data_IF_078926764520
#
_entry.id   IF_078926764520
#
_cell.length_a   1.000
_cell.length_b   1.000
_cell.length_c   1.000
_cell.angle_alpha   90.00
_cell.angle_beta   90.00
_cell.angle_gamma   90.00
#
_symmetry.space_group_name_H-M   'P 1'
#
loop_
_entity.id
_entity.type
_entity.pdbx_description
1 polymer ?
#
# COMPACT_ATOMS: atom_id res chain seq x y z
N UNK A 1 -9.58 29.00 5.99
CA UNK A 1 -9.48 27.46 5.67
C UNK A 1 -9.06 26.71 6.89
N UNK A 2 -8.17 27.31 8.03
CA UNK A 2 -8.14 26.83 9.56
C UNK A 2 -9.67 26.46 10.05
N UNK A 3 -10.49 27.31 9.74
CA UNK A 3 -11.72 26.84 10.41
C UNK A 3 -12.59 25.50 9.86
N UNK A 4 -12.10 25.12 8.56
CA UNK A 4 -13.04 23.91 8.21
C UNK A 4 -12.32 22.59 8.76
N UNK A 5 -11.28 22.71 8.72
CA UNK A 5 -10.22 21.53 9.61
C UNK A 5 -10.71 21.24 10.77
N UNK A 6 -10.75 22.52 11.91
CA UNK A 6 -11.28 22.40 13.40
C UNK A 6 -12.47 21.99 13.10
N UNK A 7 -13.64 22.35 12.37
CA UNK A 7 -15.25 21.96 12.42
C UNK A 7 -14.59 20.08 12.22
N UNK A 8 -14.51 19.73 11.13
CA UNK A 8 -14.22 18.12 10.60
C UNK A 8 -13.90 17.57 11.96
N UNK A 9 -12.44 18.14 12.84
CA UNK A 9 -11.75 17.45 14.01
C UNK A 9 -12.90 17.70 14.79
N UNK A 10 -13.67 18.82 15.37
CA UNK A 10 -14.87 18.59 15.95
C UNK A 10 -15.73 17.56 15.81
N UNK A 11 -16.23 17.64 14.22
CA UNK A 11 -17.21 16.81 14.17
C UNK A 11 -16.77 14.95 14.69
N UNK A 12 -15.18 14.57 14.08
CA UNK A 12 -14.84 13.46 14.63
C UNK A 12 -14.72 13.28 15.87
N UNK A 13 -14.40 14.18 16.61
CA UNK A 13 -14.09 14.26 18.36
C UNK A 13 -15.72 14.00 18.99
N UNK A 14 -16.72 15.23 18.40
CA UNK A 14 -18.36 14.87 19.07
C UNK A 14 -18.70 13.43 18.53
N UNK A 15 -18.67 12.88 17.42
CA UNK A 15 -18.90 11.62 16.95
C UNK A 15 -18.30 10.56 18.49
N UNK A 16 -17.18 10.94 18.40
CA UNK A 16 -16.82 10.12 19.36
C UNK A 16 -16.90 9.78 21.04
N UNK A 17 -17.52 11.89 21.55
CA UNK A 17 -18.10 12.02 22.34
C UNK A 17 -19.73 11.14 22.47
N UNK A 18 -20.52 11.55 21.30
CA UNK A 18 -21.77 11.17 21.98
C UNK A 18 -22.02 10.04 21.84
N UNK A 19 -20.92 8.78 22.01
CA UNK A 19 -21.27 7.51 22.12
C UNK A 19 -20.97 7.77 23.71
N UNK A 20 -20.90 8.43 24.34
CA UNK A 20 -21.41 8.48 25.95
C UNK A 20 -22.58 7.76 26.54
N UNK A 21 -21.92 6.32 26.63
CA UNK A 21 -22.30 5.64 28.18
C UNK A 21 -21.67 5.05 28.81
N UNK A 22 -20.60 5.61 29.45
CA UNK A 22 -19.71 4.57 30.08
C UNK A 22 -20.09 3.20 30.38
N UNK A 23 -20.31 2.47 29.12
CA UNK A 23 -19.68 1.08 29.47
C UNK A 23 -18.50 0.60 28.63
N UNK A 24 -17.89 -0.47 29.37
CA UNK A 24 -16.55 -0.66 28.95
C UNK A 24 -16.76 -1.00 27.68
N UNK A 25 -15.97 -0.29 27.03
CA UNK A 25 -15.24 -0.54 25.46
C UNK A 25 -15.99 -2.23 24.96
N UNK A 26 -16.83 -1.80 24.62
CA UNK A 26 -18.02 -3.45 24.47
C UNK A 26 -17.23 -3.91 23.02
N UNK A 27 -16.31 -5.12 23.25
CA UNK A 27 -15.29 -5.26 22.45
C UNK A 27 -16.02 -6.40 21.70
N UNK A 28 -16.36 -5.61 20.22
CA UNK A 28 -17.59 -7.11 19.19
C UNK A 28 -17.06 -8.65 19.82
N UNK A 29 -18.44 -8.98 19.99
CA UNK A 29 -17.79 -10.84 19.41
C UNK A 29 -17.17 -11.11 18.08
N UNK A 30 -17.01 -11.94 18.02
CA UNK A 30 -16.41 -12.00 16.29
C UNK A 30 -17.49 -12.91 15.66
N UNK A 31 -17.67 -12.31 14.94
CA UNK A 31 -18.70 -12.86 13.69
C UNK A 31 -18.56 -13.87 12.91
N UNK A 32 -17.49 -14.15 12.99
CA UNK A 32 -16.87 -15.48 12.19
C UNK A 32 -15.91 -16.12 13.02
N UNK A 33 -15.60 -17.51 12.68
CA UNK A 33 -13.94 -17.94 12.76
C UNK A 33 -12.70 -17.48 12.08
N UNK A 34 -11.99 -16.74 12.54
CA UNK A 34 -10.80 -15.99 12.12
C UNK A 34 -9.35 -16.64 11.23
N UNK A 35 -10.06 -17.68 10.81
CA UNK A 35 -9.09 -19.19 9.92
C UNK A 35 -10.24 -20.14 9.19
N UNK A 36 -10.19 -19.29 8.16
CA UNK A 36 -11.55 -19.83 7.47
C UNK A 36 -10.37 -20.98 6.57
N UNK A 37 -11.03 -21.77 6.49
CA UNK A 37 -10.62 -23.19 5.46
C UNK A 37 -11.69 -23.47 4.51
N UNK A 38 -12.29 -22.47 3.90
CA UNK A 38 -12.94 -22.81 2.50
C UNK A 38 -12.15 -22.37 1.39
N UNK A 39 -12.29 -23.72 0.72
CA UNK A 39 -10.97 -23.35 -1.16
C UNK A 39 -11.91 -22.45 -1.86
N UNK A 40 -11.24 -21.58 -1.95
CA UNK A 40 -11.11 -20.63 -3.17
C UNK A 40 -9.91 -20.58 -4.10
N UNK A 41 -10.40 -20.18 -5.36
CA UNK A 41 -9.62 -19.92 -6.66
C UNK A 41 -9.74 -18.88 -7.16
N UNK A 42 -9.16 -17.97 -7.70
CA UNK A 42 -9.47 -16.58 -8.93
C UNK A 42 -8.16 -16.99 -9.82
N UNK A 43 -7.97 -16.38 -10.52
CA UNK A 43 -7.67 -16.33 -11.86
C UNK A 43 -7.67 -15.52 -13.36
N UNK A 44 -7.09 -14.80 -13.59
CA UNK A 44 -7.46 -13.67 -14.55
C UNK A 44 -6.31 -13.10 -14.95
N UNK A 45 -6.89 -12.85 -16.73
CA UNK A 45 -5.39 -11.96 -17.38
C UNK A 45 -5.87 -10.94 -16.93
N UNK A 46 -4.30 -10.33 -17.17
CA UNK A 46 -4.14 -8.82 -16.64
C UNK A 46 -3.05 -8.09 -17.80
N UNK A 47 -3.81 -7.60 -18.65
CA UNK A 47 -3.09 -6.25 -19.48
C UNK A 47 -2.31 -5.37 -18.73
N UNK A 48 -1.35 -4.96 -19.55
CA UNK A 48 -0.81 -3.68 -18.90
C UNK A 48 -0.40 -2.96 -20.12
N UNK A 49 -0.26 -1.63 -19.88
CA UNK A 49 0.59 -0.49 -20.59
C UNK A 49 1.07 0.42 -19.82
N UNK A 50 2.41 0.41 -19.64
CA UNK A 50 3.53 1.04 -18.95
C UNK A 50 3.78 2.07 -19.84
N UNK A 51 3.63 3.47 -19.60
CA UNK A 51 4.50 4.15 -20.22
C UNK A 51 5.94 4.43 -20.68
N UNK A 52 6.59 4.48 -21.69
CA UNK A 52 7.57 4.93 -21.59
C UNK A 52 9.12 3.40 -22.00
N UNK A 53 7.83 2.25 -21.57
CA UNK A 53 8.46 0.86 -21.73
C UNK A 53 7.72 -0.07 -22.72
N UNK A 54 6.33 0.09 -22.50
CA UNK A 54 5.83 -0.47 -23.50
C UNK A 54 4.70 -1.16 -23.24
N UNK A 55 3.85 -2.20 -23.42
CA UNK A 55 2.59 -2.78 -23.45
C UNK A 55 2.77 -4.44 -23.35
N UNK A 56 1.61 -5.32 -22.68
CA UNK A 56 2.19 -6.56 -22.88
C UNK A 56 0.34 -7.23 -21.95
N UNK A 57 1.12 -8.58 -21.63
CA UNK A 57 -0.21 -9.42 -20.96
C UNK A 57 0.71 -10.04 -19.76
N UNK A 58 -0.05 -10.14 -18.40
CA UNK A 58 -0.18 -10.43 -17.98
C UNK A 58 -1.13 -11.71 -17.22
N UNK A 59 -1.23 -12.80 -16.15
CA UNK A 59 -1.88 -13.48 -16.02
C UNK A 59 -1.73 -13.63 -14.04
N UNK A 60 -2.79 -12.96 -13.59
CA UNK A 60 -2.84 -12.76 -12.39
C UNK A 60 -3.84 -14.19 -11.56
N UNK A 61 -3.24 -14.57 -10.60
CA UNK A 61 -4.11 -15.90 -9.89
C UNK A 61 -3.46 -15.84 -8.51
N UNK A 62 -4.32 -16.66 -7.71
CA UNK A 62 -4.06 -17.41 -6.99
C UNK A 62 -5.05 -18.51 -6.15
N UNK A 63 -4.82 -19.38 -5.24
CA UNK A 63 -5.47 -20.23 -4.19
C UNK A 63 -5.43 -20.04 -3.28
N UNK A 64 -6.88 -20.15 -2.50
CA UNK A 64 -7.00 -19.89 -0.74
C UNK A 64 -6.95 -20.79 -0.17
N UNK A 65 -6.70 -21.11 1.36
CA UNK A 65 -7.06 -21.89 2.03
C UNK A 65 -7.46 -23.80 1.28
N UNK A 66 -6.01 -23.82 0.75
CA UNK A 66 -5.39 -24.99 -0.03
C UNK A 66 -5.46 -26.51 0.92
N UNK A 67 -6.04 -27.40 0.86
CA UNK A 67 -5.84 -28.83 1.36
C UNK A 67 -6.61 -28.59 2.37
N UNK A 68 -7.41 -28.08 2.29
CA UNK A 68 -8.04 -27.77 4.34
C UNK A 68 -7.37 -27.12 5.13
N UNK A 69 -6.29 -26.55 4.74
CA UNK A 69 -5.75 -25.35 5.33
C UNK A 69 -6.23 -24.35 5.25
N UNK A 70 -5.25 -23.63 5.96
CA UNK A 70 -5.71 -21.99 5.92
C UNK A 70 -4.33 -21.20 4.75
N UNK A 71 -4.15 -22.10 4.22
CA UNK A 71 -2.40 -21.90 3.15
C UNK A 71 -3.51 -21.04 1.67
N UNK A 72 -2.57 -19.50 1.92
CA UNK A 72 -2.91 -19.06 0.36
C UNK A 72 -1.90 -19.23 -0.17
N UNK A 73 -2.14 -19.27 -1.69
CA UNK A 73 -0.78 -19.18 -2.57
C UNK A 73 -1.69 -18.25 -3.72
N UNK A 74 -0.16 -17.24 -4.13
CA UNK A 74 -0.70 -16.70 -5.25
C UNK A 74 0.65 -15.71 -6.63
N UNK A 75 0.21 -15.84 -7.01
CA UNK A 75 1.09 -15.62 -8.60
C UNK A 75 1.14 -14.66 -9.27
N UNK A 76 1.88 -13.94 -9.97
CA UNK A 76 1.88 -13.31 -11.19
C UNK A 76 2.54 -13.52 -12.12
N UNK A 77 2.55 -13.75 -13.45
CA UNK A 77 4.04 -13.56 -14.66
C UNK A 77 2.81 -12.45 -15.91
N UNK A 78 4.06 -12.04 -15.89
CA UNK A 78 4.07 -11.19 -17.17
C UNK A 78 4.35 -11.32 -18.37
N UNK A 79 4.59 -11.22 -19.68
CA UNK A 79 5.45 -11.29 -21.05
C UNK A 79 4.55 -10.16 -21.59
N UNK A 80 5.77 -9.91 -23.10
CA UNK A 80 5.66 -8.42 -23.40
C UNK A 80 7.07 -7.75 -22.97
N UNK A 81 6.79 -6.45 -23.37
CA UNK A 81 7.97 -5.61 -23.58
C UNK A 81 8.48 -5.69 -21.80
N UNK A 82 7.96 -6.24 -20.58
CA UNK A 82 8.07 -6.61 -19.54
C UNK A 82 7.87 -7.66 -19.57
N UNK A 83 9.10 -8.69 -18.67
CA UNK A 83 8.99 -10.19 -18.41
C UNK A 83 9.23 -10.78 -17.10
N UNK A 84 8.24 -11.14 -16.05
CA UNK A 84 8.56 -11.06 -14.95
C UNK A 84 7.68 -12.49 -14.67
N UNK A 85 7.94 -12.86 -13.14
CA UNK A 85 7.05 -13.22 -12.30
C UNK A 85 7.25 -12.67 -10.53
N UNK A 86 6.10 -13.34 -9.90
CA UNK A 86 6.46 -13.05 -8.50
C UNK A 86 5.03 -13.91 -8.20
N UNK A 87 5.55 -14.85 -7.06
CA UNK A 87 5.09 -15.91 -6.63
C UNK A 87 4.72 -15.27 -4.84
N UNK A 88 3.86 -15.89 -3.62
CA UNK A 88 3.56 -15.74 -2.66
C UNK A 88 3.12 -16.86 -1.99
N UNK A 89 3.27 -17.02 -0.91
CA UNK A 89 2.43 -17.63 0.23
C UNK A 89 2.30 -17.28 1.39
N UNK A 90 1.14 -17.13 2.04
CA UNK A 90 0.78 -16.53 2.82
C UNK A 90 -0.10 -17.57 3.67
N UNK A 91 -0.38 -17.60 4.99
CA UNK A 91 -0.93 -17.63 5.95
C UNK A 91 -0.43 -19.27 6.36
N UNK A 92 1.15 -19.65 6.30
CA UNK A 92 1.80 -20.77 6.71
C UNK A 92 1.56 -21.17 7.96
N UNK A 93 1.40 -22.05 8.83
CA UNK A 93 0.90 -22.34 9.84
C UNK A 93 2.24 -23.06 10.18
N UNK A 94 3.29 -22.32 10.52
CA UNK A 94 4.20 -23.24 11.33
C UNK A 94 4.66 -23.68 12.73
N UNK A 95 2.69 -22.82 13.65
CA UNK A 95 2.11 -24.00 14.89
C UNK A 95 1.14 -23.26 14.80
N UNK A 96 -0.07 -24.61 14.63
CA UNK A 96 -1.39 -23.83 14.17
C UNK A 96 -1.98 -22.90 14.92
N UNK A 97 -2.73 -22.04 14.17
CA UNK A 97 -3.16 -20.63 14.71
C UNK A 97 -2.35 -19.74 15.63
N UNK A 98 -1.06 -20.10 15.95
CA UNK A 98 -0.40 -19.23 16.34
C UNK A 98 0.81 -18.71 16.48
N UNK A 99 1.19 -19.50 15.25
CA UNK A 99 2.83 -18.82 14.51
C UNK A 99 2.15 -19.03 12.97
N UNK A 100 1.97 -17.84 12.30
CA UNK A 100 1.64 -17.41 10.77
C UNK A 100 3.28 -17.19 10.10
N UNK A 101 3.47 -18.05 8.72
CA UNK A 101 4.14 -17.78 8.46
C UNK A 101 3.87 -17.37 6.81
N UNK A 102 4.72 -15.87 6.11
CA UNK A 102 4.41 -15.72 5.18
C UNK A 102 5.39 -15.33 4.08
N UNK A 103 5.99 -15.83 2.83
CA UNK A 103 6.81 -15.68 2.10
C UNK A 103 6.31 -15.08 0.78
N UNK A 104 6.99 -14.43 -0.10
CA UNK A 104 7.49 -13.94 -1.42
C UNK A 104 9.09 -13.44 -2.30
N UNK A 105 8.64 -13.91 -3.06
CA UNK A 105 9.74 -13.59 -4.23
C UNK A 105 9.05 -13.18 -5.51
N UNK A 106 10.09 -12.28 -5.95
CA UNK A 106 9.74 -11.49 -6.97
C UNK A 106 10.99 -11.33 -8.25
N UNK A 107 11.51 -11.63 -9.47
CA UNK A 107 12.31 -11.55 -10.57
C UNK A 107 11.41 -10.72 -11.73
N UNK A 108 11.66 -9.83 -12.03
CA UNK A 108 11.29 -8.70 -13.02
C UNK A 108 12.51 -8.19 -14.04
N UNK A 109 12.45 -8.05 -15.16
CA UNK A 109 13.34 -7.69 -16.42
C UNK A 109 13.18 -6.20 -16.22
N UNK A 110 12.36 -5.57 -15.98
CA UNK A 110 12.15 -4.22 -16.06
C UNK A 110 11.15 -3.35 -15.56
N UNK A 111 11.45 -2.23 -14.56
CA UNK A 111 10.45 -1.60 -14.29
C UNK A 111 10.42 -0.35 -14.08
N UNK A 112 9.35 0.80 -14.78
CA UNK A 112 9.21 2.04 -14.72
C UNK A 112 8.48 2.41 -13.60
N UNK A 113 9.46 3.53 -12.79
CA UNK A 113 8.60 3.98 -11.67
C UNK A 113 8.42 5.80 -12.42
N UNK A 114 7.50 6.35 -11.81
CA UNK A 114 7.36 8.11 -12.18
C UNK A 114 7.89 8.22 -10.79
N UNK A 115 9.34 9.40 -10.93
CA UNK A 115 9.79 10.46 -10.02
C UNK A 115 9.23 11.39 -10.64
N UNK A 116 8.61 11.67 -9.31
CA UNK A 116 7.47 13.34 -9.55
C UNK A 116 9.02 14.73 -8.83
N UNK A 117 9.04 15.07 -9.94
CA UNK A 117 10.11 16.71 -9.38
C UNK A 117 9.84 17.34 -7.78
N UNK A 118 8.78 17.20 -7.38
CA UNK A 118 8.84 17.10 -5.91
C UNK A 118 8.55 16.23 -5.01
N UNK A 119 8.64 15.92 -3.81
CA UNK A 119 8.41 14.78 -3.07
C UNK A 119 7.19 15.42 -2.39
N UNK A 120 7.20 16.54 -2.02
CA UNK A 120 5.45 17.15 -1.27
C UNK A 120 4.46 17.33 -1.97
N UNK A 121 3.58 17.92 -1.57
CA UNK A 121 2.03 18.20 -1.89
C UNK A 121 2.08 19.07 -3.24
N UNK A 122 2.93 19.89 -3.50
CA UNK A 122 2.69 20.69 -4.46
C UNK A 122 3.01 21.04 -5.83
N UNK A 123 3.75 19.24 -5.91
CA UNK A 123 4.45 19.12 -7.03
C UNK A 123 3.18 19.42 -8.09
N UNK A 124 3.53 19.07 -9.87
CA UNK A 124 2.78 19.38 -10.67
C UNK A 124 2.88 17.91 -11.09
N UNK A 125 1.69 17.27 -11.61
CA UNK A 125 1.12 16.75 -11.54
C UNK A 125 2.31 15.96 -13.24
N UNK A 126 2.19 16.72 -14.19
CA UNK A 126 3.11 16.53 -15.33
C UNK A 126 4.50 17.07 -15.09
N UNK A 127 4.81 17.11 -13.97
CA UNK A 127 6.44 17.69 -13.47
C UNK A 127 6.56 15.99 -12.76
N UNK A 128 7.37 14.80 -13.70
CA UNK A 128 7.51 13.55 -13.39
C UNK A 128 8.83 13.23 -14.48
N UNK A 129 9.84 12.59 -13.92
CA UNK A 129 10.45 11.63 -14.67
C UNK A 129 9.93 10.27 -14.94
N UNK A 130 10.56 9.61 -15.70
CA UNK A 130 10.55 8.03 -15.76
C UNK A 130 11.69 7.12 -15.46
N UNK A 131 12.05 6.64 -14.43
CA UNK A 131 12.82 5.75 -14.10
C UNK A 131 12.89 4.55 -14.47
N UNK A 132 13.59 3.70 -15.48
CA UNK A 132 13.33 2.25 -15.53
C UNK A 132 15.04 1.94 -14.57
N UNK A 133 14.28 0.75 -14.47
CA UNK A 133 15.14 -0.10 -13.08
C UNK A 133 15.41 -1.73 -13.85
N UNK A 134 16.39 -2.02 -14.13
CA UNK A 134 16.70 -3.59 -14.88
C UNK A 134 17.04 -4.28 -13.35
N UNK A 135 16.61 -5.32 -13.75
CA UNK A 135 16.80 -6.82 -13.08
C UNK A 135 16.52 -7.11 -11.85
N UNK A 136 14.84 -6.80 -12.11
CA UNK A 136 14.40 -6.47 -10.43
C UNK A 136 14.41 -7.51 -10.09
N UNK A 137 14.92 -7.44 -8.80
CA UNK A 137 14.56 -8.95 -7.62
C UNK A 137 14.17 -8.32 -6.57
N UNK A 138 13.40 -9.38 -5.85
CA UNK A 138 12.78 -9.16 -4.66
C UNK A 138 12.71 -10.41 -4.02
N UNK A 139 12.58 -10.69 -2.68
CA UNK A 139 12.62 -11.71 -1.88
C UNK A 139 12.60 -11.47 -0.28
N UNK A 140 11.24 -11.79 0.44
CA UNK A 140 11.19 -11.60 1.51
C UNK A 140 10.17 -12.65 2.24
N UNK A 141 10.03 -12.44 3.39
CA UNK A 141 9.22 -12.61 4.29
C UNK A 141 8.66 -12.15 5.60
N UNK A 142 7.68 -12.58 6.36
CA UNK A 142 6.83 -12.25 7.63
C UNK A 142 6.34 -13.55 8.61
N UNK A 143 7.14 -13.46 10.10
CA UNK A 143 6.32 -13.87 11.19
C UNK A 143 5.16 -13.31 11.58
N UNK A 144 4.46 -13.84 11.89
CA UNK A 144 3.43 -13.14 13.09
C UNK A 144 2.57 -14.19 13.71
N UNK A 145 3.20 -13.72 15.21
CA UNK A 145 2.21 -14.52 15.71
C UNK A 145 1.14 -13.83 16.41
N UNK A 146 0.35 -14.68 16.54
CA UNK A 146 -1.38 -14.27 17.09
C UNK A 146 -1.66 -15.13 18.10
N UNK A 147 -2.69 -14.02 18.94
CA UNK A 147 -3.39 -14.21 19.85
C UNK A 147 -4.42 -13.94 20.23
N UNK A 148 -5.34 -14.83 20.97
CA UNK A 148 -6.62 -14.26 21.69
C UNK A 148 -7.53 -13.87 20.17
N UNK A 149 -7.57 -15.24 19.03
CA UNK A 149 -8.38 -15.34 18.40
C UNK A 149 -8.16 -14.09 16.93
N UNK A 150 -6.71 -13.77 16.87
CA UNK A 150 -5.98 -12.69 16.20
C UNK A 150 -6.43 -11.04 16.85
N UNK A 151 -6.93 -11.04 17.98
CA UNK A 151 -6.80 -9.33 18.30
C UNK A 151 -5.87 -9.18 18.84
N UNK A 152 -4.68 -9.81 19.27
CA UNK A 152 -3.66 -9.16 18.97
C UNK A 152 -2.46 -10.11 18.29
N UNK A 153 -1.56 -9.31 17.54
CA UNK A 153 -0.65 -9.49 16.47
C UNK A 153 0.76 -8.92 16.69
N UNK A 154 1.73 -9.55 16.94
CA UNK A 154 3.06 -9.12 17.10
C UNK A 154 3.53 -9.96 15.67
N UNK A 155 4.54 -9.19 14.68
CA UNK A 155 4.91 -9.16 13.77
C UNK A 155 6.51 -8.72 13.60
N UNK A 156 7.19 -9.68 12.67
CA UNK A 156 8.26 -9.77 12.28
C UNK A 156 8.54 -9.43 10.57
N UNK A 157 9.20 -8.69 9.52
CA UNK A 157 9.40 -8.84 8.75
C UNK A 157 10.72 -8.62 7.71
N UNK A 158 11.13 -9.18 6.61
CA UNK A 158 12.43 -8.90 6.67
C UNK A 158 12.45 -8.98 4.95
N UNK A 159 12.63 -7.87 4.32
CA UNK A 159 12.68 -8.02 2.75
C UNK A 159 13.91 -7.47 1.97
N UNK A 160 14.61 -8.38 1.25
CA UNK A 160 15.27 -8.00 0.22
C UNK A 160 15.50 -7.79 -1.00
N UNK A 161 15.92 -6.92 -1.41
CA UNK A 161 15.66 -6.66 -3.44
C UNK A 161 17.66 -5.61 -3.64
N UNK A 162 17.39 -6.23 -5.10
CA UNK A 162 18.27 -5.61 -6.05
C UNK A 162 18.04 -5.03 -7.14
N UNK A 163 17.92 -4.03 -7.80
CA UNK A 163 18.08 -3.25 -9.31
C UNK A 163 19.19 -2.39 -9.95
N UNK A 164 19.35 -2.29 -11.16
CA UNK A 164 19.68 -1.57 -11.72
C UNK A 164 19.46 -0.25 -12.11
N UNK A 165 19.73 1.06 -12.18
CA UNK A 165 19.08 1.87 -13.21
C UNK A 165 19.81 1.80 -14.52
N UNK A 166 18.86 1.60 -15.52
CA UNK A 166 18.61 1.22 -16.71
C UNK A 166 18.75 2.73 -17.79
N UNK A 167 17.65 3.72 -17.32
CA UNK A 167 17.58 4.94 -17.75
C UNK A 167 16.46 5.96 -17.03
N UNK A 168 16.65 7.12 -17.85
CA UNK A 168 15.71 8.35 -17.20
C UNK A 168 15.66 8.94 -18.17
N UNK A 169 13.96 8.60 -18.13
CA UNK A 169 13.21 9.10 -19.36
C UNK A 169 12.04 10.08 -19.26
N UNK A 170 12.09 10.94 -19.92
CA UNK A 170 10.87 12.11 -19.99
C UNK A 170 9.05 11.36 -20.06
N UNK A 171 8.29 12.06 -19.78
CA UNK A 171 7.12 11.52 -19.55
C UNK A 171 6.57 10.96 -20.95
N UNK A 172 6.95 11.50 -22.02
CA UNK A 172 6.98 11.02 -23.71
C UNK A 172 7.38 9.68 -23.97
N UNK A 173 8.57 9.31 -22.62
CA UNK A 173 8.92 7.89 -23.02
C UNK A 173 10.60 7.64 -23.31
N UNK A 174 10.86 9.17 -23.77
CA UNK A 174 11.91 9.55 -24.81
C UNK A 174 13.31 9.32 -24.02
N UNK A 175 13.94 8.35 -23.98
CA UNK A 175 15.48 8.49 -23.33
C UNK A 175 16.24 10.06 -23.08
N UNK A 176 16.36 10.30 -21.98
CA UNK A 176 17.14 11.54 -21.64
C UNK A 176 18.12 11.13 -21.36
N UNK A 177 18.46 10.14 -20.79
CA UNK A 177 19.79 9.61 -19.90
C UNK A 177 19.45 8.06 -19.75
N UNK A 178 20.74 7.69 -19.97
CA UNK A 178 21.23 6.24 -20.13
C UNK A 178 22.36 6.23 -19.17
N UNK A 179 22.08 5.06 -18.18
CA UNK A 179 22.86 4.52 -17.04
C UNK A 179 24.27 3.57 -17.37
N UNK A 180 25.68 4.36 -17.77
CA UNK A 180 26.51 2.93 -18.54
C UNK A 180 27.32 2.74 -17.35
N UNK A 181 27.18 1.41 -17.16
CA UNK A 181 28.22 0.88 -15.99
C UNK A 181 27.47 1.42 -14.38
N UNK A 182 26.54 1.73 -14.11
CA UNK A 182 25.84 2.01 -13.17
C UNK A 182 25.69 0.94 -11.73
N UNK A 183 26.29 1.57 -10.37
CA UNK A 183 26.09 0.03 -9.82
C UNK A 183 24.56 -0.73 -9.02
N UNK A 184 24.63 -1.78 -8.97
CA UNK A 184 23.31 -2.51 -8.67
C UNK A 184 23.15 -1.92 -7.30
N UNK A 185 22.13 -1.49 -6.84
CA UNK A 185 21.68 -0.92 -5.89
C UNK A 185 21.21 -2.47 -5.25
N UNK A 186 21.57 -2.49 -3.58
CA UNK A 186 20.73 -3.82 -2.89
C UNK A 186 20.49 -2.93 -1.75
N UNK A 187 18.96 -3.10 -1.20
CA UNK A 187 18.58 -2.58 -0.45
C UNK A 187 17.99 -4.15 0.20
N UNK A 188 17.52 -3.84 2.16
CA UNK A 188 17.21 -4.69 2.49
C UNK A 188 16.29 -3.87 3.72
N UNK A 189 14.89 -4.26 4.47
CA UNK A 189 14.23 -3.13 5.24
C UNK A 189 13.38 -4.74 6.57
N UNK A 190 13.62 -3.99 7.65
CA UNK A 190 13.14 -5.00 8.14
C UNK A 190 12.20 -4.50 9.03
N UNK A 191 11.14 -4.93 9.61
CA UNK A 191 9.96 -4.27 10.13
C UNK A 191 9.59 -5.63 11.25
N UNK A 192 9.16 -4.51 12.51
CA UNK A 192 8.84 -5.16 13.91
C UNK A 192 7.35 -4.45 13.53
N UNK A 193 6.04 -4.80 14.14
CA UNK A 193 4.92 -4.17 14.61
C UNK A 193 4.42 -4.99 15.47
N UNK A 194 3.03 -4.55 15.79
CA UNK A 194 2.03 -4.92 16.55
C UNK A 194 0.34 -4.32 16.27
N UNK A 195 -0.31 -5.04 16.04
CA UNK A 195 -1.72 -5.24 15.30
C UNK A 195 -2.43 -5.86 16.75
N UNK A 196 -3.72 -4.39 17.10
CA UNK A 196 -4.48 -4.74 18.25
C UNK A 196 -5.80 -4.80 17.07
N UNK A 197 -6.63 -6.03 17.45
CA UNK A 197 -7.94 -5.63 16.80
C UNK A 197 -9.12 -6.26 17.81
N UNK A 198 -10.02 -5.44 17.79
CA UNK A 198 -10.87 -5.32 18.08
C UNK A 198 -12.09 -5.25 17.48
N UNK A 199 -11.92 -5.75 15.99
CA UNK A 199 -13.31 -5.86 15.27
C UNK A 199 -13.78 -6.83 15.72
N UNK A 200 -15.34 -6.73 14.82
CA UNK A 200 -16.49 -8.26 14.73
C UNK A 200 -15.75 -9.29 13.83
N UNK A 201 -14.98 -9.18 13.03
CA UNK A 201 -14.09 -9.65 11.77
C UNK A 201 -12.85 -9.00 11.56
N UNK A 202 -11.78 -10.03 10.93
CA UNK A 202 -10.57 -9.41 10.73
C UNK A 202 -10.57 -9.61 9.49
N UNK A 203 -11.46 -10.08 8.41
CA UNK A 203 -11.09 -9.95 6.95
C UNK A 203 -11.89 -8.74 6.52
N UNK A 204 -13.34 -8.90 6.78
CA UNK A 204 -14.47 -7.66 7.12
C UNK A 204 -14.79 -7.34 7.97
N UNK A 205 -14.39 -6.28 8.48
CA UNK A 205 -14.78 -5.88 9.82
C UNK A 205 -16.06 -5.07 9.55
N UNK A 206 -16.91 -4.96 10.59
CA UNK A 206 -18.07 -4.22 10.55
C UNK A 206 -18.59 -3.44 11.47
N UNK A 207 -17.97 -3.74 12.74
CA UNK A 207 -17.86 -3.03 13.87
C UNK A 207 -16.78 -3.23 14.41
N UNK A 208 -16.11 -2.13 15.23
CA UNK A 208 -14.85 -1.48 16.09
C UNK A 208 -13.60 -1.45 16.04
N UNK A 209 -12.83 -1.38 16.23
CA UNK A 209 -11.27 -0.76 15.81
C UNK A 209 -10.67 -1.53 15.58
N UNK A 210 -9.78 -1.37 14.94
CA UNK A 210 -8.37 -1.82 14.29
C UNK A 210 -7.31 -1.00 14.57
N UNK A 211 -5.83 -1.16 15.13
CA UNK A 211 -4.69 -0.07 15.45
C UNK A 211 -3.12 -1.38 15.16
N UNK A 212 -2.73 -0.09 14.07
CA UNK A 212 -1.52 -0.98 14.11
C UNK A 212 -0.34 -0.05 13.96
N UNK A 213 0.72 -0.70 14.70
CA UNK A 213 1.60 0.23 14.65
C UNK A 213 3.21 -0.71 14.54
N UNK A 214 3.69 -0.25 13.65
CA UNK A 214 5.10 -1.02 12.76
C UNK A 214 6.30 0.61 13.11
N UNK A 215 7.62 -0.13 12.99
CA UNK A 215 8.69 -0.05 12.99
C UNK A 215 9.54 -0.47 11.38
N UNK A 216 9.89 0.46 10.55
CA UNK A 216 10.34 0.13 9.84
C UNK A 216 12.02 0.46 9.60
N UNK A 217 12.85 -0.47 9.71
CA UNK A 217 14.19 -0.26 9.66
C UNK A 217 15.58 -0.06 8.47
N UNK A 218 15.41 0.63 7.65
CA UNK A 218 16.11 0.76 6.61
C UNK A 218 17.57 0.79 6.45
N UNK A 219 19.07 -0.09 6.99
CA UNK A 219 19.62 0.07 7.16
C UNK A 219 20.75 0.98 6.10
N UNK A 220 21.64 1.44 5.93
CA UNK A 220 22.41 2.62 5.03
C UNK A 220 23.10 1.26 4.29
N UNK A 221 22.34 1.84 2.71
CA UNK A 221 23.11 1.16 1.34
C UNK A 221 24.50 1.65 1.33
N UNK A 222 25.13 1.81 -0.19
CA UNK A 222 26.40 2.42 -0.33
C UNK A 222 26.23 3.83 -0.11
N UNK A 223 24.93 4.48 -0.43
CA UNK A 223 24.98 5.74 -0.67
C UNK A 223 23.79 6.47 0.16
N UNK A 224 22.72 5.18 0.32
CA UNK A 224 21.32 5.77 1.01
C UNK A 224 21.45 6.57 2.72
N UNK A 225 20.50 6.58 3.38
CA UNK A 225 20.77 7.45 4.53
C UNK A 225 20.33 5.60 5.47
N UNK A 226 21.07 5.99 6.94
CA UNK A 226 20.37 4.59 7.92
C UNK A 226 19.30 5.75 8.69
N UNK A 227 18.63 4.83 8.30
CA UNK A 227 16.91 5.80 9.14
C UNK A 227 15.69 4.64 9.20
N UNK A 228 14.72 4.85 9.82
CA UNK A 228 13.87 4.08 10.46
C UNK A 228 12.11 4.96 10.22
N UNK A 229 11.32 4.34 9.86
CA UNK A 229 9.81 5.01 10.11
C UNK A 229 8.99 4.67 10.75
N UNK A 230 8.10 5.47 11.78
CA UNK A 230 7.44 5.07 12.51
C UNK A 230 5.65 4.81 11.87
N UNK A 231 5.13 3.93 11.48
CA UNK A 231 3.94 4.42 11.28
C UNK A 231 2.86 3.85 12.43
N UNK A 232 1.61 4.51 12.23
CA UNK A 232 0.62 4.40 13.50
C UNK A 232 -0.48 4.83 12.08
N UNK A 233 -1.33 3.57 12.23
CA UNK A 233 -2.82 3.07 11.33
C UNK A 233 -3.75 2.64 12.46
N UNK A 234 -5.02 3.53 12.09
CA UNK A 234 -5.66 3.19 13.21
C UNK A 234 -7.29 3.33 12.10
N UNK A 235 -7.99 1.77 12.37
CA UNK A 235 -9.20 2.13 11.69
C UNK A 235 -10.62 1.99 12.68
N UNK A 236 -11.80 2.29 12.72
CA UNK A 236 -12.62 2.51 13.52
C UNK A 236 -14.07 2.37 12.26
N UNK A 237 -14.77 0.85 12.52
CA UNK A 237 -15.54 0.52 11.94
C UNK A 237 -17.37 0.70 12.66
N UNK A 238 -17.55 1.63 12.05
CA UNK A 238 -19.22 2.09 13.06
C UNK A 238 -20.40 1.15 12.03
N UNK A 239 -21.57 0.20 12.48
CA UNK A 239 -22.19 -0.26 11.92
C UNK A 239 -23.63 0.71 11.55
N UNK A 240 -24.02 0.72 10.00
CA UNK A 240 -24.74 1.55 9.81
C UNK A 240 -26.25 0.26 9.51
N UNK A 241 -27.27 0.42 10.44
CA UNK A 241 -28.00 -0.67 10.84
C UNK A 241 -27.92 -1.91 10.63
N UNK A 242 -28.49 -3.00 10.29
CA UNK A 242 -27.50 -4.55 9.94
C UNK A 242 -26.51 -4.89 9.39
N UNK A 243 -25.93 -4.17 8.29
CA UNK A 243 -25.12 -4.73 7.56
C UNK A 243 -24.39 -3.95 6.68
N UNK A 244 -24.67 -2.34 6.77
CA UNK A 244 -23.83 -1.97 6.71
C UNK A 244 -23.00 -1.21 7.24
N UNK A 245 -21.21 -0.27 6.67
CA UNK A 245 -20.39 -0.38 7.70
C UNK A 245 -20.13 1.08 7.03
N UNK A 246 -19.52 1.82 8.51
CA UNK A 246 -18.84 3.27 7.95
C UNK A 246 -17.46 3.06 8.28
N UNK A 247 -16.50 2.83 7.50
CA UNK A 247 -14.93 2.62 8.09
C UNK A 247 -14.39 4.22 8.10
N UNK A 248 -13.60 4.53 8.94
CA UNK A 248 -12.83 5.23 9.12
C UNK A 248 -11.42 5.23 8.99
N UNK A 249 -10.54 6.24 8.55
CA UNK A 249 -8.57 5.53 8.78
C UNK A 249 -8.53 7.22 9.66
N UNK A 250 -7.15 6.97 9.88
CA UNK A 250 -6.18 7.39 10.37
C UNK A 250 -4.93 7.12 10.03
N UNK A 251 -3.95 7.98 9.51
CA UNK A 251 -2.48 7.36 8.95
C UNK A 251 -1.67 8.10 9.24
N UNK A 252 -0.53 7.47 10.32
CA UNK A 252 0.23 8.72 10.40
C UNK A 252 2.13 7.72 9.74
N UNK A 253 2.67 8.49 9.08
CA UNK A 253 4.19 7.91 9.08
C UNK A 253 5.16 9.06 9.26
N UNK A 254 6.25 8.57 9.80
CA UNK A 254 7.11 9.49 10.02
C UNK A 254 8.83 8.32 9.88
N UNK A 255 9.53 8.96 8.94
CA UNK A 255 10.79 8.84 8.85
C UNK A 255 11.43 9.88 9.55
N UNK A 256 12.75 8.96 10.64
CA UNK A 256 13.84 9.35 11.73
C UNK A 256 15.08 8.85 10.62
N UNK A 257 16.09 9.50 10.24
CA UNK A 257 17.58 9.35 9.80
C UNK A 257 18.31 9.39 11.09
N UNK A 258 19.34 8.53 10.97
CA UNK A 258 20.33 8.38 12.10
C UNK A 258 21.40 8.82 11.69
N UNK A 259 21.56 8.44 10.62
CA UNK A 259 22.89 9.27 9.92
C UNK A 259 22.11 9.12 8.20
N UNK A 260 22.30 10.45 8.04
CA UNK A 260 22.46 10.71 6.38
C UNK A 260 23.37 10.31 5.43
N UNK A 261 22.55 9.67 4.37
CA UNK A 261 23.83 9.25 2.93
C UNK A 261 24.26 10.49 2.22
N UNK A 262 24.55 9.75 1.01
CA UNK A 262 25.65 11.05 0.75
C UNK A 262 24.60 12.09 -0.53
N UNK A 263 24.99 13.11 -0.17
CA UNK A 263 23.75 14.08 -0.57
C UNK A 263 24.50 15.34 -1.41
N UNK A 264 26.02 14.79 -1.81
CA UNK A 264 27.01 15.35 -2.80
C UNK A 264 26.24 14.91 -4.27
N UNK A 265 25.98 15.90 -4.95
CA UNK A 265 25.49 15.57 -6.56
C UNK A 265 26.23 14.69 -7.56
N UNK A 266 27.49 14.87 -8.06
CA UNK A 266 28.29 14.33 -8.59
C UNK A 266 28.93 12.25 -7.52
N UNK A 267 29.24 12.88 -6.56
CA UNK A 267 28.91 11.79 -5.76
C UNK A 267 27.67 10.15 -6.30
N UNK A 268 26.48 10.79 -6.46
CA UNK A 268 25.65 10.20 -6.72
C UNK A 268 25.74 9.79 -8.81
N UNK A 269 25.77 10.37 -9.21
CA UNK A 269 25.84 10.56 -10.63
C UNK A 269 27.22 9.53 -10.61
N UNK A 270 28.11 9.66 -10.22
CA UNK A 270 28.96 8.78 -10.32
C UNK A 270 28.35 7.27 -9.78
N UNK A 271 27.93 7.24 -8.61
CA UNK A 271 27.50 5.92 -8.25
C UNK A 271 26.30 5.18 -9.22
N UNK A 272 25.04 5.97 -9.86
CA UNK A 272 24.64 5.32 -10.82
C UNK A 272 25.17 5.51 -12.16
N UNK A 273 26.25 5.91 -12.02
CA UNK A 273 26.85 5.56 -13.54
C UNK A 273 26.00 6.80 -14.47
N UNK A 274 25.98 7.44 -14.56
CA UNK A 274 24.69 8.75 -15.13
C UNK A 274 25.15 10.80 -15.01
N UNK A 275 25.35 11.11 -16.65
CA UNK A 275 26.32 12.45 -16.48
C UNK A 275 24.54 13.15 -17.06
N UNK A 276 24.19 13.60 -15.69
CA UNK A 276 23.21 14.33 -15.97
C UNK A 276 23.09 15.95 -16.82
N UNK A 277 22.75 15.85 -17.70
CA UNK A 277 22.67 17.10 -18.59
C UNK A 277 21.48 17.78 -18.69
N UNK A 278 20.00 16.83 -18.03
CA UNK A 278 18.90 17.04 -18.88
C UNK A 278 18.09 17.18 -17.31
N UNK A 279 16.68 18.22 -17.28
CA UNK A 279 16.19 18.46 -16.27
C UNK A 279 15.73 17.01 -15.92
N UNK A 280 15.28 16.33 -16.15
CA UNK A 280 14.87 15.16 -15.67
C UNK A 280 15.92 14.10 -15.06
N UNK A 281 16.68 14.10 -14.97
CA UNK A 281 18.13 13.61 -14.33
C UNK A 281 18.13 14.16 -13.32
N UNK A 282 18.49 15.71 -13.28
CA UNK A 282 18.83 16.40 -12.06
C UNK A 282 17.75 16.53 -10.77
N UNK A 283 16.48 16.74 -11.36
CA UNK A 283 15.52 16.08 -10.65
C UNK A 283 15.73 15.06 -9.42
N UNK A 284 15.64 13.50 -10.35
CA UNK A 284 16.06 12.17 -9.79
C UNK A 284 16.90 12.33 -9.06
N UNK A 285 17.82 12.87 -9.03
CA UNK A 285 19.33 13.26 -8.40
C UNK A 285 19.01 13.89 -7.08
N UNK A 286 18.18 15.32 -7.17
CA UNK A 286 18.00 16.34 -6.22
C UNK A 286 16.85 15.07 -5.43
N UNK A 287 16.02 14.27 -6.13
CA UNK A 287 14.97 13.59 -4.89
C UNK A 287 15.46 12.28 -4.03
N UNK A 288 16.86 12.22 -4.80
CA UNK A 288 17.89 11.49 -4.01
C UNK A 288 18.51 11.70 -3.13
N UNK A 289 19.46 13.11 -3.35
CA UNK A 289 19.74 14.01 -1.86
C UNK A 289 18.74 14.08 -1.26
N UNK A 290 17.18 14.21 -1.21
CA UNK A 290 16.28 14.87 -0.05
C UNK A 290 15.76 13.51 0.37
N UNK A 291 15.66 13.02 -0.34
CA UNK A 291 15.67 11.22 0.41
C UNK A 291 16.63 10.63 1.67
N UNK A 292 18.32 10.78 0.80
CA UNK A 292 19.44 10.54 1.62
C UNK A 292 19.66 11.68 3.01
N UNK A 293 18.91 12.81 2.99
CA UNK A 293 19.04 13.97 4.11
C UNK A 293 17.75 13.82 5.05
N UNK A 294 16.59 13.49 4.49
CA UNK A 294 15.35 13.42 5.33
C UNK A 294 14.78 11.79 5.61
N UNK A 295 15.10 10.61 4.77
CA UNK A 295 14.17 9.87 4.62
C UNK A 295 12.86 10.14 4.33
N UNK A 296 12.07 8.92 3.67
CA UNK A 296 10.88 8.67 3.11
C UNK A 296 9.71 7.86 4.48
N UNK A 297 8.81 8.67 4.42
CA UNK A 297 8.10 7.97 5.43
C UNK A 297 6.95 7.46 4.19
N UNK A 298 6.00 6.50 4.81
CA UNK A 298 4.86 6.23 3.86
C UNK A 298 4.05 6.79 2.94
N UNK A 299 4.08 6.82 2.10
CA UNK A 299 4.23 7.68 0.66
C UNK A 299 2.41 7.73 0.65
N UNK A 300 1.87 8.57 -0.24
CA UNK A 300 0.53 8.77 -0.25
C UNK A 300 0.40 8.55 -2.00
N UNK A 301 -0.84 7.90 -2.61
CA UNK A 301 -0.91 7.68 -3.93
C UNK A 301 -1.23 5.99 -3.88
N UNK A 302 -2.30 5.71 -5.01
CA UNK A 302 -2.00 4.13 -5.05
C UNK A 302 -3.40 3.77 -4.60
N UNK A 303 -3.56 2.38 -4.77
CA UNK A 303 -4.56 1.84 -4.06
C UNK A 303 -5.12 1.83 -2.97
N UNK A 304 -4.04 2.34 -2.19
CA UNK A 304 -4.14 2.16 -0.26
C UNK A 304 -5.15 3.68 0.27
N UNK A 305 -4.20 4.77 -0.59
CA UNK A 305 -4.36 5.99 0.69
C UNK A 305 -4.10 7.31 -0.59
N UNK A 306 -5.06 8.10 -0.72
CA UNK A 306 -5.17 9.03 -1.74
C UNK A 306 -5.40 8.11 -3.38
N UNK A 307 -6.71 7.64 -3.55
CA UNK A 307 -6.66 6.66 -4.84
C UNK A 307 -6.51 7.19 -5.74
N UNK A 308 -7.19 8.29 -6.12
CA UNK A 308 -7.15 9.34 -7.27
C UNK A 308 -5.65 9.85 -7.57
N UNK A 309 -4.59 9.39 -7.20
CA UNK A 309 -3.34 9.68 -7.54
C UNK A 309 -2.26 8.66 -7.52
N UNK A 310 -1.57 8.64 -8.99
CA UNK A 310 -0.42 7.46 -8.92
C UNK A 310 0.43 6.91 -7.71
N UNK A 311 0.45 5.61 -7.70
CA UNK A 311 1.00 4.90 -6.46
C UNK A 311 3.06 5.82 -6.64
N UNK A 312 3.09 6.23 -5.15
CA UNK A 312 3.85 6.82 -4.56
C UNK A 312 4.34 8.36 -5.39
N UNK A 313 2.66 9.10 -5.56
CA UNK A 313 3.08 10.54 -5.72
C UNK A 313 3.55 11.43 -5.01
N UNK A 314 3.19 11.58 -3.63
CA UNK A 314 3.78 11.69 -2.48
C UNK A 314 4.83 11.04 -1.82
N UNK A 315 5.95 11.33 -1.27
CA UNK A 315 7.17 10.72 -0.94
C UNK A 315 8.06 11.36 -0.07
N UNK A 316 7.67 12.13 1.10
CA UNK A 316 8.56 13.01 2.34
C UNK A 316 8.75 12.07 3.40
N UNK A 317 9.72 12.85 4.31
CA UNK A 317 9.60 12.36 5.93
C UNK A 317 8.86 12.18 6.66
N UNK A 318 7.36 12.76 6.43
CA UNK A 318 6.29 12.81 7.20
C UNK A 318 4.98 12.73 6.75
N UNK A 319 4.15 11.66 6.69
CA UNK A 319 2.92 11.17 5.75
C UNK A 319 1.92 11.68 7.28
N UNK A 320 0.69 12.56 6.58
CA UNK A 320 -0.71 12.44 7.36
C UNK A 320 -1.88 11.61 6.51
N UNK A 321 -2.94 10.83 6.91
CA UNK A 321 -3.86 10.73 6.11
C UNK A 321 -5.30 10.89 6.81
N UNK A 322 -6.15 11.02 6.50
CA UNK A 322 -7.87 10.53 6.93
C UNK A 322 -8.43 10.11 5.61
N UNK A 323 -8.96 8.29 5.81
CA UNK A 323 -10.12 8.23 5.12
C UNK A 323 -11.33 7.82 6.09
N UNK A 324 -12.20 7.78 4.77
CA UNK A 324 -13.71 7.73 5.83
C UNK A 324 -14.60 7.17 4.34
N UNK A 325 -14.94 5.75 4.41
CA UNK A 325 -15.84 5.14 3.42
C UNK A 325 -16.97 4.16 3.89
N UNK A 326 -18.51 4.62 2.96
CA UNK A 326 -19.31 4.19 3.59
C UNK A 326 -19.49 2.97 2.82
N UNK A 327 -20.03 1.31 3.19
CA UNK A 327 -19.74 0.43 2.49
C UNK A 327 -21.20 0.21 2.58
N UNK A 328 -21.86 -0.39 1.54
CA UNK A 328 -23.32 -0.58 1.87
C UNK A 328 -23.85 -1.70 0.79
N UNK A 329 -24.00 -2.67 2.05
CA UNK A 329 -24.24 -3.70 1.60
C UNK A 329 -25.51 -4.05 0.76
N UNK A 330 -25.69 -4.95 -0.50
CA UNK A 330 -26.45 -4.56 -1.20
C UNK A 330 -27.48 -6.40 -1.37
N UNK A 331 -26.59 -7.14 -0.82
CA UNK A 331 -27.30 -8.10 -0.99
C UNK A 331 -27.33 -9.23 0.29
N UNK A 332 -28.13 -10.05 0.93
CA UNK A 332 -27.85 -10.88 1.94
C UNK A 332 -26.65 -11.93 1.50
N UNK A 333 -25.44 -12.03 2.67
CA UNK A 333 -24.93 -13.23 2.65
C UNK A 333 -25.66 -14.62 2.83
N UNK A 334 -25.92 -15.09 1.29
CA UNK A 334 -25.51 -16.63 0.98
C UNK A 334 -26.47 -17.55 -0.25
N UNK A 335 -25.24 -17.36 -1.26
CA UNK A 335 -25.02 -19.03 -1.79
C UNK A 335 -23.51 -18.63 -2.83
N UNK A 336 -22.83 -19.38 -2.27
CA UNK A 336 -21.24 -19.25 -3.00
C UNK A 336 -21.87 -19.89 -4.36
N UNK A 337 -21.41 -18.90 -5.23
CA UNK A 337 -21.48 -19.70 -6.82
C UNK A 337 -19.85 -19.55 -8.01
N UNK A 338 -20.13 -20.46 -8.51
CA UNK A 338 -18.91 -20.91 -9.18
C UNK A 338 -18.82 -20.20 -10.64
N UNK A 339 -17.79 -19.49 -11.09
CA UNK A 339 -17.26 -19.75 -12.62
C UNK A 339 -16.10 -19.91 -12.83
N UNK A 340 -15.96 -20.69 -14.26
CA UNK A 340 -14.71 -21.27 -14.57
C UNK A 340 -13.18 -20.36 -13.89
N UNK A 341 -13.36 -18.63 -14.24
CA UNK A 341 -11.80 -18.40 -13.74
C UNK A 341 -11.92 -18.20 -12.32
N UNK A 342 -12.92 -18.24 -11.12
CA UNK A 342 -13.04 -18.25 -9.73
C UNK A 342 -13.99 -19.03 -9.39
N UNK A 343 -13.90 -19.79 -7.81
CA UNK A 343 -14.27 -20.38 -6.75
C UNK A 343 -15.24 -19.48 -6.08
N UNK A 344 -16.25 -19.85 -5.16
CA UNK A 344 -16.50 -19.61 -4.49
C UNK A 344 -16.55 -18.11 -4.23
N UNK A 345 -17.37 -17.24 -4.81
CA UNK A 345 -17.92 -15.78 -5.26
C UNK A 345 -19.32 -16.14 -3.95
N UNK A 346 -18.99 -15.19 -2.92
CA UNK A 346 -20.53 -14.85 -2.11
C UNK A 346 -20.84 -14.02 -3.35
N UNK A 347 -22.30 -14.05 -3.28
CA UNK A 347 -23.16 -12.76 -3.83
C UNK A 347 -23.39 -11.86 -3.02
N UNK A 348 -22.26 -11.38 -1.64
CA UNK A 348 -22.38 -10.31 -1.28
C UNK A 348 -21.82 -9.19 -1.88
N UNK A 349 -21.90 -8.71 -2.59
CA UNK A 349 -21.87 -7.55 -3.50
C UNK A 349 -21.81 -6.06 -3.06
N UNK A 350 -21.15 -5.00 -2.23
CA UNK A 350 -21.03 -4.09 -1.54
C UNK A 350 -20.63 -2.69 -2.54
N UNK A 351 -21.33 -1.88 -1.98
CA UNK A 351 -20.86 -0.10 -3.25
C UNK A 351 -20.39 0.10 -1.94
N UNK A 352 -18.97 0.98 -2.13
CA UNK A 352 -18.13 1.18 -1.61
C UNK A 352 -17.80 3.34 -1.70
N UNK A 353 -18.52 3.92 -1.44
CA UNK A 353 -18.17 5.10 -1.38
C UNK A 353 -17.13 6.22 -0.48
N UNK A 354 -16.19 6.55 -1.12
CA UNK A 354 -15.02 7.05 0.14
C UNK A 354 -14.95 8.42 -0.36
N UNK A 355 -14.01 9.20 0.59
CA UNK A 355 -13.69 10.46 0.69
C UNK A 355 -12.55 10.27 1.69
N UNK A 356 -11.19 10.96 1.01
CA UNK A 356 -9.63 10.41 1.28
C UNK A 356 -9.24 12.25 1.16
N UNK A 357 -8.07 12.54 2.85
CA UNK A 357 -7.14 13.69 2.28
C UNK A 357 -6.31 13.08 3.25
N UNK A 358 -4.82 13.81 2.16
CA UNK A 358 -3.78 13.40 3.17
C UNK A 358 -2.52 14.57 2.68
N UNK A 359 -1.92 15.03 3.66
CA UNK A 359 -0.86 15.42 3.22
C UNK A 359 0.73 15.20 3.77
N UNK A 360 2.15 15.39 3.21
CA UNK A 360 3.20 14.84 2.79
C UNK A 360 4.11 16.12 2.91
N UNK A 361 5.18 16.11 3.76
CA UNK A 361 6.20 16.86 4.34
C UNK A 361 7.53 16.39 4.78
N UNK A 362 8.45 17.26 3.92
CA UNK A 362 10.00 16.76 4.68
C UNK A 362 9.91 17.44 5.66
N UNK A 363 9.28 18.78 6.30
CA UNK A 363 9.62 19.88 7.62
C UNK A 363 8.07 19.20 8.00
N UNK A 364 8.21 19.00 9.13
CA UNK A 364 7.14 17.88 10.25
C UNK A 364 6.29 19.63 10.46
N UNK A 365 7.13 20.38 10.55
CA UNK A 365 5.97 21.79 11.43
C UNK A 365 5.17 22.41 10.16
N UNK A 366 5.92 21.61 8.72
CA UNK A 366 4.92 22.17 7.32
C UNK A 366 3.71 21.09 7.04
N UNK A 367 3.22 19.98 7.87
CA UNK A 367 2.81 19.18 7.66
C UNK A 367 1.49 19.22 7.49
N UNK A 368 0.64 19.23 6.61
CA UNK A 368 -1.21 19.52 7.17
C UNK A 368 -1.08 21.39 6.23
N UNK A 369 -0.22 21.90 5.96
CA UNK A 369 -0.43 23.14 5.17
C UNK A 369 -1.06 23.43 3.81
N UNK A 370 -0.71 22.04 2.72
CA UNK A 370 -1.53 21.79 1.98
C UNK A 370 -1.71 20.08 1.67
N UNK A 371 -3.17 20.51 1.96
CA UNK A 371 -3.86 18.95 1.91
C UNK A 371 -4.18 18.53 0.47
N UNK A 372 -4.22 17.12 -0.04
CA UNK A 372 -5.16 16.77 -1.17
C UNK A 372 -6.17 16.12 -0.95
N UNK A 373 -7.24 15.80 -1.62
CA UNK A 373 -8.19 14.80 -1.48
C UNK A 373 -8.21 14.42 -2.47
N UNK A 374 -8.93 12.99 -2.37
CA UNK A 374 -9.46 12.02 -3.17
C UNK A 374 -10.80 11.63 -3.03
N UNK A 375 -11.72 11.24 -3.68
CA UNK A 375 -13.44 10.43 -3.62
C UNK A 375 -13.66 9.99 -4.65
N UNK A 376 -14.62 8.69 -4.74
CA UNK A 376 -14.84 8.55 -5.38
C UNK A 376 -15.69 6.62 -5.04
N UNK A 377 -16.47 5.88 -6.13
CA UNK A 377 -17.08 4.52 -5.94
C UNK A 377 -16.44 3.70 -6.02
N UNK A 378 -16.67 2.41 -5.54
CA UNK A 378 -15.73 1.31 -5.37
C UNK A 378 -17.18 0.20 -5.63
N UNK A 379 -17.42 -0.99 -6.09
CA UNK A 379 -17.78 -2.23 -5.99
C UNK A 379 -16.41 -3.43 -5.59
N UNK A 380 -17.14 -3.99 -4.61
CA UNK A 380 -16.43 -5.12 -3.49
C UNK A 380 -17.34 -6.13 -3.54
N UNK A 381 -16.48 -7.36 -3.88
CA UNK A 381 -16.60 -8.57 -3.92
C UNK A 381 -16.09 -9.11 -2.84
N UNK A 382 -16.54 -9.80 -1.75
CA UNK A 382 -15.71 -10.55 -1.04
C UNK A 382 -16.27 -12.26 -1.27
N UNK A 383 -15.46 -12.68 -1.31
CA UNK A 383 -15.38 -14.48 -1.08
C UNK A 383 -15.39 -15.19 -0.07
N UNK A 384 -16.13 -16.13 0.09
CA UNK A 384 -16.10 -17.41 1.12
C UNK A 384 -15.03 -17.33 1.89
N UNK A 385 -13.68 -17.64 1.21
CA UNK A 385 -12.26 -18.26 1.51
C UNK A 385 -12.00 -16.55 2.03
N UNK A 386 -12.37 -15.45 2.10
CA UNK A 386 -11.57 -14.35 2.00
C UNK A 386 -11.21 -13.33 1.70
N UNK A 387 -11.33 -13.35 0.69
CA UNK A 387 -10.71 -12.89 -0.69
C UNK A 387 -11.79 -11.69 -1.07
N UNK A 388 -11.06 -10.34 -1.49
CA UNK A 388 -12.05 -8.79 -1.64
C UNK A 388 -11.38 -8.80 -2.45
N UNK A 389 -11.99 -8.97 -3.77
CA UNK A 389 -11.98 -8.27 -5.02
C UNK A 389 -12.55 -6.61 -5.34
N UNK A 390 -12.23 -5.91 -5.54
CA UNK A 390 -12.33 -4.57 -5.92
C UNK A 390 -11.86 -3.63 -7.04
N UNK A 391 -12.80 -3.16 -7.41
CA UNK A 391 -12.91 -1.95 -8.92
C UNK A 391 -13.25 -0.91 -8.45
N UNK A 392 -12.51 0.18 -8.18
CA UNK A 392 -12.65 1.53 -7.80
C UNK A 392 -12.21 2.63 -8.69
N UNK A 393 -13.26 3.76 -8.77
CA UNK A 393 -13.20 4.82 -9.83
C UNK A 393 -12.85 6.17 -8.63
N UNK A 394 -12.22 6.46 -8.27
CA UNK A 394 -11.49 7.60 -7.23
C UNK A 394 -11.24 9.16 -8.62
N UNK A 395 -11.85 10.21 -8.04
CA UNK A 395 -11.19 11.16 -8.88
C UNK A 395 -10.78 12.70 -7.71
N UNK A 396 -9.98 13.24 -8.12
CA UNK A 396 -9.47 14.41 -7.60
C UNK A 396 -9.13 15.15 -8.50
N UNK A 397 -7.33 16.28 -7.58
CA UNK A 397 -6.60 17.45 -8.69
C UNK A 397 -6.32 16.85 -9.98
N UNK A 398 -5.89 15.73 -9.89
CA UNK A 398 -5.20 15.42 -10.89
C UNK A 398 -5.96 14.43 -12.11
N UNK A 399 -7.65 14.03 -11.64
CA UNK A 399 -7.85 13.36 -12.69
C UNK A 399 -8.94 12.44 -12.18
N UNK A 400 -9.60 11.46 -12.76
CA UNK A 400 -9.99 10.34 -12.83
C UNK A 400 -9.07 9.31 -12.77
N UNK A 401 -8.99 8.14 -11.90
CA UNK A 401 -8.02 7.15 -11.88
C UNK A 401 -9.18 6.32 -11.26
N UNK A 402 -9.12 5.17 -12.73
CA UNK A 402 -9.78 3.63 -12.58
C UNK A 402 -8.70 2.97 -11.60
N UNK A 403 -9.37 1.79 -10.84
CA UNK A 403 -8.34 0.94 -10.06
C UNK A 403 -8.86 -0.61 -9.85
N UNK A 404 -8.27 -1.50 -10.37
CA UNK A 404 -8.63 -2.84 -9.92
C UNK A 404 -7.47 -3.90 -8.95
N UNK A 405 -8.18 -4.13 -7.83
CA UNK A 405 -7.08 -4.56 -6.72
C UNK A 405 -7.56 -5.77 -6.15
N UNK A 406 -7.20 -6.48 -5.25
CA UNK A 406 -6.98 -7.60 -4.35
C UNK A 406 -6.67 -7.21 -2.67
N UNK A 407 -7.23 -7.52 -2.23
CA UNK A 407 -7.22 -6.79 -0.31
C UNK A 407 -7.78 -5.33 -0.58
N UNK A 408 -7.67 -5.32 0.99
CA UNK A 408 -8.02 -3.60 1.46
C UNK A 408 -7.43 -2.67 1.64
N UNK A 409 -8.52 -1.48 1.32
CA UNK A 409 -7.36 0.03 1.26
C UNK A 409 -7.36 0.20 2.39
N UNK A 410 -6.29 0.97 2.91
CA UNK A 410 -5.42 1.60 4.07
C UNK A 410 -5.35 0.46 5.07
N UNK A 411 -4.30 -0.78 5.23
CA UNK A 411 -3.91 -1.71 5.12
C UNK A 411 -2.39 -0.95 5.36
N UNK A 412 -1.07 -1.77 6.37
CA UNK A 412 -0.11 -1.70 6.14
C UNK A 412 0.75 -2.91 6.19
#
# INVERSE_FOLDING_TARGET
>A
MKIRVRAMLLLVVSVLMFSGTAGALDIPERRKPQFETEFGYAVFPYPYSLPGIGSGLGLVGGAMNIDETHTDVYGMIFSGDVRGAALGARDLHIIPRMLLAEIGISSISTVTIQDFGARGMDADKNDYSLIELGDMQYAGGRLTATFYDRRFEIYAAAYAGRSRLESIRDQDGTINTLATDGAVGRGHTTIFGTRVDLTDDYQDPRRGIRLDVSRWHTPPDDIGPDYFIMEYNTTAYVPIGRRSTWALNYFRSDARVERPGVTIFGDIENYLGVTCTTPECIKVINNMIDHNRYGTAGSLGGFNRLRSYPAGRYSGAHALFYGTEVRWNLTDEATPFNIFVMKDIRTAFQIALFYEMGSVEDIRSKLGNVMRASYGLGVRMVTASGAVFRADIAAGREGVEPSIFIGYPWEL
#
